data_IF_291647970758
#
_entry.id   IF_291647970758
#
_cell.length_a   1.000
_cell.length_b   1.000
_cell.length_c   1.000
_cell.angle_alpha   90.00
_cell.angle_beta   90.00
_cell.angle_gamma   90.00
#
_symmetry.space_group_name_H-M   'P 1'
#
loop_
_entity.id
_entity.type
_entity.pdbx_description
1 polymer ?
#
# COMPACT_ATOMS: atom_id res chain seq x y z
N UNK A 1 12.83 5.71 -31.93
CA UNK A 1 12.61 4.75 -30.37
C UNK A 1 12.98 5.86 -29.23
N UNK A 2 11.88 5.45 -28.15
CA UNK A 2 12.12 6.74 -26.96
C UNK A 2 12.85 5.48 -26.00
N UNK A 3 14.17 6.30 -25.77
CA UNK A 3 14.77 5.76 -24.88
C UNK A 3 14.08 6.16 -23.41
N UNK A 4 14.15 4.83 -22.61
CA UNK A 4 13.96 4.46 -21.27
C UNK A 4 15.07 5.36 -20.19
N UNK A 5 14.39 6.35 -19.59
CA UNK A 5 15.24 6.66 -18.31
C UNK A 5 14.91 7.03 -17.38
N UNK A 6 16.31 7.43 -16.14
CA UNK A 6 15.85 7.80 -14.79
C UNK A 6 14.47 8.45 -14.63
N UNK A 7 14.02 9.03 -15.28
CA UNK A 7 13.08 10.38 -15.64
C UNK A 7 11.42 9.48 -15.63
N UNK A 8 11.85 8.65 -16.35
CA UNK A 8 10.72 7.91 -16.88
C UNK A 8 9.89 6.94 -15.60
N UNK A 9 11.24 6.38 -15.18
CA UNK A 9 10.94 5.52 -13.44
C UNK A 9 10.57 6.61 -12.92
N UNK A 10 11.39 7.67 -12.42
CA UNK A 10 10.71 8.81 -11.18
C UNK A 10 9.29 9.27 -11.47
N UNK A 11 9.02 9.53 -12.32
CA UNK A 11 7.40 9.91 -13.42
C UNK A 11 6.50 8.88 -12.81
N UNK A 12 6.83 7.42 -12.94
CA UNK A 12 5.99 6.41 -12.78
C UNK A 12 5.72 6.89 -10.95
N UNK A 13 7.02 6.57 -10.77
CA UNK A 13 6.88 6.36 -9.14
C UNK A 13 6.10 7.53 -8.37
N UNK A 14 6.02 8.92 -8.74
CA UNK A 14 5.75 10.21 -8.60
C UNK A 14 4.05 10.39 -8.77
N UNK A 15 3.53 9.62 -9.79
CA UNK A 15 2.43 9.06 -10.30
C UNK A 15 1.87 8.18 -9.84
N UNK A 16 2.36 6.89 -8.82
CA UNK A 16 1.70 6.05 -7.98
C UNK A 16 1.91 6.77 -6.69
N UNK A 17 2.92 7.27 -6.20
CA UNK A 17 2.78 7.85 -4.96
C UNK A 17 1.72 8.53 -4.84
N UNK A 18 1.33 9.67 -6.10
CA UNK A 18 0.16 10.44 -6.14
C UNK A 18 -1.12 9.63 -5.43
N UNK A 19 -1.64 8.95 -6.31
CA UNK A 19 -2.78 8.20 -6.58
C UNK A 19 -2.43 7.20 -4.31
N UNK A 20 -1.76 6.93 -4.42
CA UNK A 20 -1.85 6.39 -3.24
C UNK A 20 -2.21 7.43 -1.95
N UNK A 21 -1.84 8.62 -1.83
CA UNK A 21 -2.20 10.07 -1.26
C UNK A 21 -3.40 10.21 -1.73
N UNK A 22 -3.71 10.05 -2.65
CA UNK A 22 -5.23 10.89 -2.61
C UNK A 22 -6.16 9.47 -2.55
N UNK A 23 -5.87 8.34 -2.74
CA UNK A 23 -6.79 7.58 -2.06
C UNK A 23 -6.92 7.20 -0.46
N UNK A 24 -5.84 7.57 0.35
CA UNK A 24 -5.84 7.76 1.97
C UNK A 24 -6.75 9.10 1.96
N UNK A 25 -6.64 9.92 1.44
CA UNK A 25 -7.73 11.17 1.73
C UNK A 25 -8.98 10.85 0.98
N UNK A 26 -9.37 10.44 0.25
CA UNK A 26 -10.78 10.24 -0.40
C UNK A 26 -11.38 9.34 0.31
N UNK A 27 -11.05 8.10 1.16
CA UNK A 27 -11.81 7.05 1.41
C UNK A 27 -11.44 7.06 2.53
N UNK A 28 -10.81 7.62 3.44
CA UNK A 28 -10.19 7.96 5.13
C UNK A 28 -11.56 6.87 5.58
N UNK A 29 -12.46 6.33 5.26
CA UNK A 29 -13.71 5.69 6.24
C UNK A 29 -13.05 3.99 5.80
N UNK A 30 -12.81 3.92 4.75
CA UNK A 30 -12.67 2.30 3.95
C UNK A 30 -11.51 1.96 4.22
N UNK A 31 -11.09 0.88 5.44
CA UNK A 31 -9.80 0.59 6.15
C UNK A 31 -9.15 -0.55 4.56
N UNK A 32 -9.67 -1.13 4.13
CA UNK A 32 -9.06 -1.88 2.84
C UNK A 32 -8.56 -1.06 1.70
N UNK A 33 -9.27 0.19 1.36
CA UNK A 33 -8.90 1.28 0.37
C UNK A 33 -7.57 1.59 0.93
N UNK A 34 -7.49 1.98 2.18
CA UNK A 34 -6.43 2.97 2.69
C UNK A 34 -5.34 1.59 2.99
N UNK A 35 -5.71 0.35 2.90
CA UNK A 35 -3.95 -0.17 3.11
C UNK A 35 -3.78 -0.83 0.90
N UNK A 36 -4.45 -0.49 0.61
CA UNK A 36 -4.51 -0.73 -0.38
C UNK A 36 -3.33 0.72 -1.17
N UNK A 37 -3.60 1.52 -0.48
CA UNK A 37 -3.24 3.29 -0.69
C UNK A 37 -1.78 2.97 -0.14
N UNK A 38 -1.78 2.64 1.12
CA UNK A 38 -0.54 2.64 1.61
C UNK A 38 0.68 1.83 0.60
N UNK A 39 -0.26 0.46 0.44
CA UNK A 39 0.65 -0.75 -0.56
C UNK A 39 1.24 0.27 -1.83
N UNK A 40 0.49 0.77 -2.16
CA UNK A 40 0.78 2.03 -4.03
C UNK A 40 2.09 2.43 -2.99
N UNK A 41 2.11 3.40 -2.30
CA UNK A 41 2.95 4.40 -1.46
C UNK A 41 4.43 3.15 -1.81
N UNK A 42 4.36 2.47 -0.89
CA UNK A 42 5.65 2.02 -0.94
C UNK A 42 6.32 1.56 -2.01
N UNK A 43 5.11 0.73 -2.88
CA UNK A 43 5.50 0.18 -4.69
C UNK A 43 6.32 1.44 -5.21
N UNK A 44 5.66 3.15 -4.59
CA UNK A 44 6.07 4.24 -5.51
C UNK A 44 7.77 4.55 -4.75
N UNK A 45 7.92 4.27 -3.77
CA UNK A 45 9.66 4.68 -3.41
C UNK A 45 9.73 3.30 -3.41
N UNK A 46 10.10 1.87 -4.07
CA UNK A 46 10.53 1.04 -4.36
C UNK A 46 11.08 1.34 -6.16
N UNK A 47 10.27 1.54 -6.37
CA UNK A 47 10.71 1.93 -7.51
C UNK A 47 11.84 2.64 -7.87
N UNK A 48 11.80 4.00 -6.92
CA UNK A 48 12.56 4.91 -7.12
C UNK A 48 13.88 4.33 -6.65
N UNK A 49 13.94 3.69 -5.59
CA UNK A 49 15.25 2.97 -4.96
C UNK A 49 15.59 2.05 -6.31
N UNK A 50 14.87 1.13 -6.68
CA UNK A 50 15.57 -0.39 -7.79
C UNK A 50 15.93 1.13 -9.62
N UNK A 51 15.29 2.10 -9.20
CA UNK A 51 15.90 2.97 -10.74
C UNK A 51 16.86 3.57 -9.87
N UNK A 52 16.95 4.35 -9.52
CA UNK A 52 17.99 4.87 -8.50
C UNK A 52 19.32 4.12 -8.62
N UNK A 53 19.72 2.75 -7.78
CA UNK A 53 20.34 1.64 -7.94
C UNK A 53 20.59 1.45 -9.14
N UNK A 54 20.35 1.31 -10.17
CA UNK A 54 20.26 0.98 -11.57
C UNK A 54 20.99 2.27 -12.50
N UNK A 55 20.61 3.53 -12.21
CA UNK A 55 21.25 4.42 -12.79
C UNK A 55 22.40 4.68 -12.32
N UNK A 56 22.63 4.67 -10.72
CA UNK A 56 23.59 4.79 -9.95
C UNK A 56 24.92 3.55 -10.27
N UNK A 57 24.62 2.30 -10.91
CA UNK A 57 25.47 1.15 -10.66
C UNK A 57 25.55 0.64 -9.43
N UNK A 58 24.59 0.70 -8.07
CA UNK A 58 24.99 0.80 -7.15
C UNK A 58 23.93 -0.16 -6.48
N UNK A 59 24.05 -1.44 -6.08
CA UNK A 59 23.02 -2.42 -5.50
C UNK A 59 22.22 -2.13 -4.58
N UNK A 60 22.84 -1.35 -3.55
CA UNK A 60 22.26 -0.58 -2.02
C UNK A 60 20.99 -0.57 -2.23
N UNK A 61 20.37 -0.20 -3.34
CA UNK A 61 19.24 0.65 -3.94
C UNK A 61 17.85 -0.42 -3.90
N UNK A 62 18.56 -1.95 -4.81
CA UNK A 62 17.95 -3.56 -4.88
C UNK A 62 17.94 -3.55 -3.70
N UNK A 63 18.92 -3.66 -2.66
CA UNK A 63 19.24 -4.68 -1.31
C UNK A 63 18.06 -3.59 -0.39
N UNK A 64 17.84 -2.63 -0.33
CA UNK A 64 16.64 -1.86 0.34
C UNK A 64 15.77 -2.29 0.01
N UNK A 65 15.03 -1.96 -1.39
CA UNK A 65 13.65 -2.86 -1.98
C UNK A 65 13.49 -3.65 -1.08
N UNK A 66 14.38 -4.54 -1.76
CA UNK A 66 14.17 -5.88 -0.72
C UNK A 66 13.68 -6.37 0.67
N UNK A 67 14.10 -5.37 1.62
CA UNK A 67 13.97 -5.49 2.79
C UNK A 67 12.37 -4.33 3.02
N UNK A 68 12.55 -3.75 2.20
CA UNK A 68 11.00 -3.08 1.83
C UNK A 68 9.73 -4.09 1.60
N UNK A 69 10.06 -4.51 0.75
CA UNK A 69 9.35 -5.73 -0.21
C UNK A 69 9.03 -6.88 0.86
N UNK A 70 9.64 -7.03 1.65
CA UNK A 70 9.59 -8.33 3.13
C UNK A 70 8.60 -7.24 4.43
N UNK A 71 9.13 -6.38 4.47
CA UNK A 71 8.12 -5.62 5.47
C UNK A 71 6.90 -5.37 5.26
N UNK A 72 6.48 -5.20 4.15
CA UNK A 72 5.54 -4.38 3.14
C UNK A 72 4.63 -5.95 2.97
N UNK A 73 5.29 -7.05 2.85
CA UNK A 73 4.46 -8.22 2.96
C UNK A 73 3.88 -8.83 4.24
N UNK A 74 4.83 -8.40 5.53
CA UNK A 74 4.67 -8.61 6.69
C UNK A 74 3.22 -7.85 7.10
N UNK A 75 3.22 -6.67 7.04
CA UNK A 75 2.14 -5.57 7.07
C UNK A 75 0.96 -5.52 6.17
N UNK A 76 1.23 -6.33 5.13
CA UNK A 76 -0.34 -6.36 4.22
C UNK A 76 -1.06 -7.89 4.93
N UNK A 77 -0.31 -9.34 5.21
CA UNK A 77 -0.76 -10.19 6.13
C UNK A 77 -1.01 -9.77 7.80
N UNK A 78 -0.84 -9.21 8.72
CA UNK A 78 -0.99 -8.50 9.83
C UNK A 78 -2.69 -7.93 9.24
N UNK A 79 -1.94 -6.49 8.67
CA UNK A 79 -3.29 -5.55 8.04
C UNK A 79 -4.35 -6.41 7.63
N UNK A 80 -4.37 -7.36 6.61
CA UNK A 80 -5.77 -8.25 6.45
C UNK A 80 -5.86 -9.41 7.67
N UNK A 81 -4.94 -10.03 8.37
CA UNK A 81 -5.47 -10.42 9.66
C UNK A 81 -6.30 -9.56 10.09
N UNK A 82 -5.95 -8.35 10.54
CA UNK A 82 -6.98 -7.43 11.51
C UNK A 82 -8.26 -7.04 10.61
N UNK A 83 -7.97 -7.13 9.60
CA UNK A 83 -9.09 -6.52 8.49
C UNK A 83 -10.43 -7.98 8.92
N UNK A 84 -9.84 -9.03 8.86
CA UNK A 84 -11.09 -9.56 8.87
C UNK A 84 -11.29 -9.81 10.26
N UNK A 85 -11.07 -9.74 10.94
CA UNK A 85 -11.24 -9.68 12.91
C UNK A 85 -12.16 -8.67 12.84
N UNK A 86 -11.90 -7.29 12.59
CA UNK A 86 -12.51 -6.59 12.83
C UNK A 86 -14.03 -6.46 11.55
N UNK A 87 -14.01 -7.19 10.80
CA UNK A 87 -15.34 -6.81 9.66
C UNK A 87 -16.07 -7.90 10.69
N UNK A 88 -15.49 -9.40 11.09
CA UNK A 88 -16.44 -10.18 12.05
C UNK A 88 -16.83 -9.90 13.43
N UNK A 89 -16.46 -9.43 13.58
CA UNK A 89 -16.52 -9.03 15.23
C UNK A 89 -18.24 -7.07 14.67
N UNK A 90 -17.60 -6.67 14.15
CA UNK A 90 -18.38 -5.49 13.44
C UNK A 90 -19.99 -6.23 13.21
N UNK A 91 -19.97 -7.40 12.02
CA UNK A 91 -20.95 -8.25 12.04
C UNK A 91 -21.71 -8.48 13.02
N UNK A 92 -20.57 -9.47 13.99
CA UNK A 92 -21.45 -9.75 15.51
C UNK A 92 -22.12 -8.78 15.92
N UNK A 93 -21.79 -7.83 15.92
CA UNK A 93 -21.93 -6.19 16.28
C UNK A 93 -23.53 -6.00 15.92
N UNK A 94 -23.39 -6.03 14.46
CA UNK A 94 -24.57 -5.44 13.94
C UNK A 94 -26.27 -6.30 14.15
N UNK A 95 -25.62 -8.01 13.76
CA UNK A 95 -26.74 -8.83 14.63
C UNK A 95 -27.35 -8.62 16.08
N UNK A 96 -26.32 -8.02 16.87
CA UNK A 96 -27.04 -8.32 18.01
C UNK A 96 -28.01 -6.78 18.29
N UNK A 97 -27.75 -5.49 17.56
CA UNK A 97 -28.31 -4.59 17.37
C UNK A 97 -29.50 -4.84 17.00
N UNK A 98 -29.58 -5.34 15.90
CA UNK A 98 -30.80 -5.96 14.71
C UNK A 98 -31.68 -6.72 16.21
N UNK A 99 -31.19 -7.87 16.79
CA UNK A 99 -31.95 -8.45 17.78
C UNK A 99 -32.40 -7.84 18.94
N UNK A 100 -31.09 -6.97 19.43
CA UNK A 100 -31.96 -6.01 20.38
C UNK A 100 -33.61 -5.10 19.83
N UNK A 101 -33.00 -4.48 18.82
CA UNK A 101 -34.31 -3.81 18.38
C UNK A 101 -35.74 -4.58 17.79
N UNK A 102 -35.81 -5.51 17.63
CA UNK A 102 -36.55 -6.74 17.47
C UNK A 102 -37.26 -7.20 18.55
N UNK A 103 -36.68 -7.17 19.84
CA UNK A 103 -36.45 -7.90 20.88
C UNK A 103 -37.42 -6.88 22.54
#
# INVERSE_FOLDING_TARGET
MIDIGLGHYLTLGAIIFTIGIVGIFLNRKNIIVILMSIELILLAVNINLVAFSIFLNDITGQIFALFILTVAAAEAAIGLAIIVVYYRNSSTIRVEEINSLKG
#
